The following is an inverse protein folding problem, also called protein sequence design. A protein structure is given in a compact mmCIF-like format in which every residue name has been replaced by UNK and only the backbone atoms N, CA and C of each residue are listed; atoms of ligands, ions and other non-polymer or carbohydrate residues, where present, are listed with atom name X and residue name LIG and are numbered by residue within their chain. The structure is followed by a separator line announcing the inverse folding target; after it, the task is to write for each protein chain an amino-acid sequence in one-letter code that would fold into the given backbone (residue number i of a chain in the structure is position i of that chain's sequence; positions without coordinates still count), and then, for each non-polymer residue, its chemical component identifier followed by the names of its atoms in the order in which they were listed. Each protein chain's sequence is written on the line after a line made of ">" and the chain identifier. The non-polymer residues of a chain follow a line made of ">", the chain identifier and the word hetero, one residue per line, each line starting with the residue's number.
data_IF_435601365707
#
_entry.id   IF_435601365707
#
_cell.length_a   1.000
_cell.length_b   1.000
_cell.length_c   1.000
_cell.angle_alpha   90.00
_cell.angle_beta   90.00
_cell.angle_gamma   90.00
#
_symmetry.space_group_name_H-M   'P 1'
#
loop_
_entity.id
_entity.type
_entity.pdbx_description
1 polymer ?
#
# COMPACT_ATOMS: atom_id res chain seq x y z
N UNK A 1 -30.02 -8.93 22.57
CA UNK A 1 -28.67 -8.57 22.86
C UNK A 1 -28.00 -8.81 23.77
N UNK A 2 -27.55 -9.67 24.42
CA UNK A 2 -27.24 -10.27 26.30
C UNK A 2 -26.54 -10.83 26.04
N UNK A 3 -25.90 -11.56 25.22
CA UNK A 3 -24.95 -12.47 25.85
C UNK A 3 -23.35 -11.96 25.40
N UNK A 4 -22.98 -12.11 26.31
CA UNK A 4 -21.49 -12.32 26.10
C UNK A 4 -20.68 -10.67 26.03
N UNK A 5 -20.09 -10.33 27.00
CA UNK A 5 -19.25 -9.45 27.45
C UNK A 5 -18.47 -10.01 28.86
N UNK A 6 -17.30 -10.92 28.71
CA UNK A 6 -16.50 -11.58 29.55
C UNK A 6 -15.75 -10.64 30.19
N UNK A 7 -15.79 -10.49 31.80
CA UNK A 7 -15.34 -10.13 32.59
C UNK A 7 -13.94 -9.40 33.08
N UNK A 8 -13.40 -9.74 31.80
CA UNK A 8 -11.69 -9.62 32.19
C UNK A 8 -11.02 -8.92 30.37
N UNK A 9 -12.13 -7.73 30.03
CA UNK A 9 -11.10 -6.64 29.54
C UNK A 9 -10.68 -5.32 30.05
N UNK A 10 -9.38 -5.62 30.07
CA UNK A 10 -8.39 -3.98 30.29
C UNK A 10 -8.13 -3.32 29.69
N UNK A 11 -8.97 -2.91 28.60
CA UNK A 11 -8.98 -2.17 27.48
C UNK A 11 -9.59 -0.64 27.29
N UNK A 12 -9.05 0.27 27.01
CA UNK A 12 -9.74 1.64 27.11
C UNK A 12 -11.22 1.32 26.45
N UNK A 13 -12.02 1.98 27.28
CA UNK A 13 -13.62 1.77 27.19
C UNK A 13 -14.06 1.98 25.39
N UNK A 14 -14.38 1.08 24.87
CA UNK A 14 -14.69 1.72 23.97
C UNK A 14 -16.56 1.96 23.53
N UNK A 15 -17.10 2.85 23.82
CA UNK A 15 -18.87 2.84 23.87
C UNK A 15 -19.28 2.11 22.87
N UNK A 16 -19.95 1.80 22.39
CA UNK A 16 -20.82 0.87 20.81
C UNK A 16 -22.23 1.73 21.11
N UNK A 17 -22.38 3.02 20.71
CA UNK A 17 -23.15 3.64 20.14
C UNK A 17 -23.68 2.74 19.38
N UNK A 18 -24.91 2.54 19.54
CA UNK A 18 -25.76 1.78 17.95
C UNK A 18 -26.69 3.05 17.29
N UNK A 19 -25.88 2.95 15.86
CA UNK A 19 -26.55 4.36 15.08
C UNK A 19 -27.53 3.55 14.05
N UNK A 20 -28.59 3.72 13.95
CA UNK A 20 -29.42 3.23 13.19
C UNK A 20 -29.08 4.43 11.51
N UNK A 21 -28.89 3.59 10.52
CA UNK A 21 -28.36 4.14 9.48
C UNK A 21 -29.62 4.16 8.83
N UNK A 22 -30.67 5.06 8.32
CA UNK A 22 -31.69 5.33 7.25
C UNK A 22 -31.17 5.45 5.82
N UNK A 23 -32.10 4.88 5.04
CA UNK A 23 -32.11 5.53 3.40
C UNK A 23 -32.81 7.08 3.37
N UNK A 24 -32.55 7.53 1.91
CA UNK A 24 -33.29 9.06 1.81
C UNK A 24 -34.44 9.30 2.14
N UNK A 25 -35.27 8.03 2.58
CA UNK A 25 -36.71 7.73 2.62
C UNK A 25 -36.82 7.62 4.54
N UNK A 26 -36.20 7.35 5.00
CA UNK A 26 -35.74 7.64 6.85
C UNK A 26 -36.11 6.44 7.06
N UNK A 27 -36.06 5.12 5.99
CA UNK A 27 -36.72 4.03 6.44
C UNK A 27 -34.96 3.18 6.50
N UNK A 28 -35.26 2.44 7.56
CA UNK A 28 -33.96 1.63 8.37
C UNK A 28 -33.20 0.65 7.32
N UNK A 29 -31.85 0.83 6.88
CA UNK A 29 -31.32 -0.24 5.83
C UNK A 29 -30.87 -0.97 6.64
N UNK A 30 -31.32 -2.36 5.68
CA UNK A 30 -31.40 -3.87 6.32
C UNK A 30 -29.38 -4.23 6.03
N UNK A 31 -28.74 -3.15 5.40
CA UNK A 31 -27.62 -3.56 5.07
C UNK A 31 -26.54 -2.43 4.96
N UNK A 32 -25.56 -2.36 5.63
CA UNK A 32 -24.52 -1.07 5.36
C UNK A 32 -23.41 -1.62 4.73
N UNK A 33 -23.52 -0.85 3.51
CA UNK A 33 -22.06 -1.00 3.44
C UNK A 33 -20.65 -0.81 3.79
N UNK A 34 -19.83 -1.38 3.70
CA UNK A 34 -18.86 -0.49 4.88
C UNK A 34 -18.41 0.38 4.33
N UNK A 35 -18.02 0.79 3.15
CA UNK A 35 -17.87 2.29 2.43
C UNK A 35 -18.88 3.31 3.33
N UNK A 36 -19.65 3.51 3.48
CA UNK A 36 -20.61 4.08 4.08
C UNK A 36 -20.69 4.25 5.56
N UNK A 37 -20.42 2.99 6.25
CA UNK A 37 -20.57 2.97 7.65
C UNK A 37 -18.68 3.83 7.96
N UNK A 38 -18.01 3.93 6.83
CA UNK A 38 -16.74 4.47 6.92
C UNK A 38 -16.71 6.09 6.74
N UNK A 39 -17.28 6.32 5.85
CA UNK A 39 -17.62 7.89 5.76
C UNK A 39 -18.57 8.59 6.71
N UNK A 40 -19.54 7.70 7.22
CA UNK A 40 -20.69 8.33 8.60
C UNK A 40 -19.62 8.60 10.02
N UNK A 41 -18.78 7.60 10.19
CA UNK A 41 -17.95 7.93 11.13
C UNK A 41 -16.67 8.59 10.98
N UNK A 42 -16.46 8.94 10.65
CA UNK A 42 -15.10 9.97 9.69
C UNK A 42 -13.41 9.16 10.01
N UNK A 43 -13.74 7.54 9.72
CA UNK A 43 -12.81 6.53 9.73
C UNK A 43 -11.73 7.13 8.45
N UNK A 44 -10.47 7.58 8.83
CA UNK A 44 -9.33 8.25 7.54
C UNK A 44 -9.61 6.94 6.96
N UNK A 45 -9.43 7.50 5.53
CA UNK A 45 -8.97 6.44 4.05
C UNK A 45 -8.31 4.89 4.89
N UNK A 46 -9.09 3.62 4.75
CA UNK A 46 -7.70 2.59 4.84
C UNK A 46 -6.69 2.99 4.04
N UNK A 47 -5.63 3.82 3.89
CA UNK A 47 -4.47 3.66 3.48
C UNK A 47 -3.35 2.87 2.98
N UNK A 48 -3.64 1.97 4.75
CA UNK A 48 -3.22 0.77 4.84
C UNK A 48 -3.71 -0.68 3.57
N UNK A 49 -2.94 -0.66 2.75
CA UNK A 49 -3.27 -1.61 1.46
C UNK A 49 -2.70 -2.66 1.81
N UNK A 50 -3.56 -4.02 1.82
CA UNK A 50 -3.07 -5.06 2.39
C UNK A 50 -1.74 -5.30 2.29
N UNK A 51 -1.54 -4.79 0.98
CA UNK A 51 -0.08 -5.20 0.11
C UNK A 51 0.95 -3.80 0.26
N UNK A 52 2.10 -3.47 0.14
CA UNK A 52 2.53 -2.53 -0.09
C UNK A 52 2.67 -2.27 -0.94
N UNK A 53 2.78 -0.87 -1.64
CA UNK A 53 3.17 0.21 -2.74
C UNK A 53 4.75 0.41 -2.71
N UNK A 54 5.45 -0.39 -3.85
CA UNK A 54 6.97 0.51 -3.86
C UNK A 54 7.22 2.12 -4.00
N UNK A 55 6.38 2.96 -4.63
CA UNK A 55 5.85 4.27 -4.95
C UNK A 55 6.48 4.80 -5.89
N UNK A 56 6.93 4.05 -7.33
CA UNK A 56 7.56 4.53 -8.59
C UNK A 56 6.55 4.31 -9.41
N UNK A 57 6.46 5.54 -10.41
CA UNK A 57 6.21 5.51 -11.72
C UNK A 57 7.70 4.88 -13.02
N UNK A 58 7.21 4.40 -13.60
CA UNK A 58 7.79 3.79 -14.45
C UNK A 58 7.57 3.96 -16.29
N UNK A 59 8.36 4.97 -16.99
CA UNK A 59 8.56 4.78 -18.55
C UNK A 59 8.45 3.47 -19.21
N UNK A 60 7.65 2.45 -19.36
CA UNK A 60 8.09 1.52 -20.13
C UNK A 60 6.73 1.13 -20.98
N UNK A 61 6.72 1.53 -22.34
CA UNK A 61 5.92 1.49 -23.24
C UNK A 61 6.21 0.06 -23.23
N UNK A 62 5.35 -0.51 -24.25
CA UNK A 62 4.88 -1.56 -25.22
C UNK A 62 6.37 -2.28 -25.49
N UNK A 63 6.89 -3.31 -25.40
CA UNK A 63 8.14 -3.76 -25.42
C UNK A 63 9.80 -3.87 -25.05
N UNK A 64 9.86 -4.78 -24.44
CA UNK A 64 10.95 -5.24 -23.72
C UNK A 64 12.48 -4.30 -23.34
N UNK A 65 12.03 -3.29 -22.78
CA UNK A 65 12.85 -2.53 -21.86
C UNK A 65 12.61 -2.26 -20.70
N UNK A 66 13.61 -2.35 -19.97
CA UNK A 66 13.74 -2.31 -18.18
C UNK A 66 13.37 -0.96 -18.12
N UNK A 67 12.61 -0.86 -17.11
CA UNK A 67 11.36 0.08 -16.51
C UNK A 67 12.03 1.77 -16.49
N UNK A 68 12.28 2.79 -17.06
CA UNK A 68 13.22 4.15 -16.31
C UNK A 68 12.24 4.68 -15.48
N UNK A 69 12.57 4.99 -14.13
CA UNK A 69 12.41 5.53 -13.10
C UNK A 69 11.80 7.16 -13.72
N UNK A 70 10.01 7.48 -13.46
CA UNK A 70 10.00 8.97 -14.06
C UNK A 70 9.72 9.62 -13.22
N UNK A 71 8.89 9.18 -11.72
CA UNK A 71 8.39 9.54 -11.17
C UNK A 71 8.97 8.88 -9.40
N UNK A 72 9.07 9.35 -8.36
CA UNK A 72 9.24 9.19 -7.22
C UNK A 72 7.99 9.81 -6.33
N UNK A 73 7.15 9.11 -5.54
CA UNK A 73 6.48 9.51 -4.49
C UNK A 73 6.83 9.79 -3.32
N UNK A 74 6.84 11.47 -3.03
CA UNK A 74 7.33 11.38 -1.61
C UNK A 74 6.75 10.69 -0.18
N UNK A 75 7.52 10.51 0.53
CA UNK A 75 7.44 9.27 1.50
C UNK A 75 7.60 8.03 1.17
N UNK A 76 7.36 7.70 0.04
CA UNK A 76 7.60 6.21 -0.39
C UNK A 76 8.66 5.37 -0.06
N UNK A 77 8.52 4.04 -0.02
CA UNK A 77 9.22 3.18 -0.22
C UNK A 77 10.40 3.19 -0.45
N UNK A 78 10.16 3.95 -1.96
CA UNK A 78 11.01 4.16 -2.84
C UNK A 78 12.41 5.28 -2.74
N UNK A 79 11.76 6.27 -2.56
CA UNK A 79 12.50 7.61 -1.81
C UNK A 79 13.25 7.13 -0.52
N UNK A 80 12.61 6.08 0.55
CA UNK A 80 13.43 6.09 1.51
C UNK A 80 14.76 5.03 1.40
N UNK A 81 14.72 4.28 0.08
CA UNK A 81 15.71 3.05 -0.50
C UNK A 81 16.68 3.88 -1.28
N UNK A 82 16.49 5.15 -1.45
CA UNK A 82 17.13 6.13 -2.67
C UNK A 82 16.85 5.83 -4.17
N UNK A 83 16.08 5.49 -4.31
CA UNK A 83 15.72 5.61 -6.04
C UNK A 83 15.28 6.58 -6.47
N UNK A 84 16.27 7.27 -7.57
CA UNK A 84 15.54 8.39 -8.10
C UNK A 84 14.76 8.40 -9.46
N UNK A 85 14.42 9.84 -9.93
CA UNK A 85 13.72 9.84 -11.34
C UNK A 85 15.07 9.80 -11.98
N UNK A 86 15.20 9.16 -13.14
CA UNK A 86 16.31 8.48 -14.12
C UNK A 86 16.88 7.10 -14.06
N UNK A 87 16.76 6.46 -12.70
CA UNK A 87 17.10 4.97 -12.31
C UNK A 87 16.32 3.90 -13.30
N UNK A 88 17.13 3.58 -13.96
CA UNK A 88 16.61 1.93 -14.54
C UNK A 88 16.31 0.64 -13.85
N UNK A 89 15.55 -0.17 -13.54
CA UNK A 89 15.34 -1.06 -13.10
C UNK A 89 15.16 -2.17 -13.57
N UNK A 90 16.36 -3.21 -13.50
CA UNK A 90 16.52 -3.95 -13.80
C UNK A 90 16.18 -5.58 -13.47
N UNK A 91 16.38 -5.33 -11.92
CA UNK A 91 15.88 -6.74 -11.23
C UNK A 91 15.10 -5.89 -9.68
N UNK A 92 14.18 -7.16 -9.61
CA UNK A 92 13.76 -7.12 -8.17
C UNK A 92 13.58 -8.59 -7.87
N UNK A 93 14.32 -8.44 -6.69
CA UNK A 93 14.06 -9.52 -5.49
C UNK A 93 14.91 -10.96 -6.90
N UNK A 94 15.84 -10.48 -7.21
CA UNK A 94 16.50 -11.56 -8.48
C UNK A 94 15.65 -12.03 -9.57
N UNK A 95 14.38 -11.57 -9.85
CA UNK A 95 13.43 -11.41 -10.62
C UNK A 95 13.83 -10.58 -11.59
N UNK A 96 13.52 -10.41 -13.02
CA UNK A 96 14.18 -9.46 -14.29
C UNK A 96 12.59 -8.45 -14.63
N UNK A 97 12.69 -7.30 -14.11
CA UNK A 97 11.56 -6.56 -14.52
C UNK A 97 11.67 -5.74 -16.02
N UNK A 98 10.60 -6.10 -16.79
CA UNK A 98 10.26 -6.01 -17.80
C UNK A 98 9.39 -4.81 -18.15
N UNK A 99 8.46 -4.65 -17.09
CA UNK A 99 7.54 -3.57 -17.33
C UNK A 99 6.54 -3.56 -16.12
N UNK A 100 6.20 -1.99 -15.67
CA UNK A 100 5.72 -1.75 -14.64
C UNK A 100 4.57 -2.43 -13.65
N UNK A 101 3.92 -3.30 -14.95
CA UNK A 101 2.74 -4.35 -14.33
C UNK A 101 3.61 -5.54 -13.17
N UNK A 102 4.80 -6.10 -14.14
CA UNK A 102 5.65 -6.94 -13.68
C UNK A 102 5.85 -6.51 -11.87
N UNK A 103 6.99 -5.39 -11.93
CA UNK A 103 7.02 -4.80 -10.64
C UNK A 103 5.79 -4.55 -9.57
N UNK A 104 4.53 -4.76 -10.76
CA UNK A 104 3.36 -4.32 -9.27
C UNK A 104 3.05 -5.49 -8.81
N UNK A 105 3.37 -6.55 -9.47
CA UNK A 105 3.32 -8.19 -9.37
C UNK A 105 3.87 -8.73 -8.06
N UNK A 106 5.10 -8.29 -8.38
CA UNK A 106 6.33 -8.88 -7.59
C UNK A 106 6.01 -7.87 -6.01
N UNK A 107 5.85 -7.09 -6.08
CA UNK A 107 5.95 -5.84 -4.75
C UNK A 107 4.50 -6.30 -4.41
N UNK A 108 3.32 -6.60 -5.24
CA UNK A 108 2.05 -7.59 -3.93
C UNK A 108 2.51 -8.95 -3.51
N UNK A 109 3.84 -9.87 -4.09
CA UNK A 109 3.51 -10.80 -3.50
C UNK A 109 4.55 -10.77 -2.13
N UNK A 110 5.03 -9.55 -1.81
CA UNK A 110 5.72 -8.84 -0.48
C UNK A 110 4.45 -8.63 0.45
N UNK A 111 5.21 -8.53 2.03
CA UNK A 111 4.55 -7.90 2.91
C UNK A 111 5.32 -6.77 3.76
N UNK A 112 4.03 -5.80 4.43
CA UNK A 112 4.87 -4.75 4.94
C UNK A 112 5.72 -5.57 6.23
N UNK A 113 7.03 -5.09 6.23
CA UNK A 113 8.42 -5.49 6.88
C UNK A 113 9.28 -6.09 6.21
N UNK A 114 8.90 -6.48 4.95
CA UNK A 114 9.92 -7.56 3.85
C UNK A 114 10.84 -6.58 3.07
N UNK A 115 12.18 -7.09 3.42
CA UNK A 115 13.13 -6.26 3.12
C UNK A 115 14.24 -7.11 1.37
N UNK A 116 13.81 -6.49 0.12
CA UNK A 116 13.98 -6.80 -0.97
C UNK A 116 15.44 -5.95 -1.72
N UNK A 117 16.40 -6.93 -2.68
CA UNK A 117 17.17 -6.22 -3.12
C UNK A 117 16.71 -6.02 -4.49
N UNK A 118 16.99 -4.68 -5.13
CA UNK A 118 16.86 -4.25 -6.15
C UNK A 118 18.18 -3.38 -6.77
N UNK A 119 17.95 -4.36 -7.87
CA UNK A 119 19.24 -3.65 -8.88
C UNK A 119 19.00 -2.94 -9.74
N UNK A 120 19.55 -1.63 -9.57
CA UNK A 120 19.44 -0.51 -10.62
C UNK A 120 20.64 -0.09 -11.21
N UNK A 121 20.28 0.52 -12.49
CA UNK A 121 21.26 1.17 -13.30
C UNK A 121 21.37 2.86 -13.31
N UNK A 122 22.07 3.23 -12.79
CA UNK A 122 21.84 4.82 -12.70
C UNK A 122 23.40 5.81 -13.32
N UNK A 123 23.32 6.37 -14.44
CA UNK A 123 24.71 6.78 -15.20
C UNK A 123 25.74 5.59 -15.82
N UNK A 124 25.06 4.51 -16.32
CA UNK A 124 25.61 3.33 -16.94
C UNK A 124 26.19 2.46 -15.67
N UNK A 125 26.58 2.92 -14.42
CA UNK A 125 26.93 1.86 -13.60
C UNK A 125 25.92 1.19 -12.71
N UNK A 126 25.57 0.07 -12.68
CA UNK A 126 25.00 -0.85 -11.68
C UNK A 126 25.11 -0.85 -10.13
N UNK A 127 23.91 -0.78 -9.89
CA UNK A 127 23.99 -0.38 -7.73
C UNK A 127 23.02 -1.36 -7.66
N UNK A 128 23.29 -2.09 -6.27
CA UNK A 128 22.47 -2.75 -5.62
C UNK A 128 21.67 -1.96 -4.38
N UNK A 129 20.50 -1.64 -4.58
CA UNK A 129 19.74 -1.14 -3.48
C UNK A 129 18.72 -1.71 -2.32
N UNK A 130 19.15 -1.82 -1.15
CA UNK A 130 18.11 -2.83 0.21
C UNK A 130 16.74 -1.66 -0.32
N UNK A 131 15.94 -2.24 -0.22
CA UNK A 131 14.22 -1.83 -0.06
C UNK A 131 13.47 -2.73 0.84
N UNK A 132 13.41 -1.60 1.96
CA UNK A 132 12.58 -2.47 2.70
C UNK A 132 10.87 -1.62 3.06
N UNK A 133 10.52 -2.35 3.52
CA UNK A 133 8.82 -2.23 3.16
C UNK A 133 8.51 -1.97 4.29
N UNK A 134 9.05 -1.06 4.62
CA UNK A 134 8.24 0.20 6.10
C UNK A 134 6.54 0.85 5.78
N UNK A 135 5.95 0.69 6.79
CA UNK A 135 4.85 1.60 6.65
C UNK A 135 5.31 2.77 6.80
N UNK A 136 4.74 3.89 6.31
CA UNK A 136 5.20 5.52 6.56
C UNK A 136 4.93 5.92 7.49
N UNK A 137 5.63 6.11 8.53
CA UNK A 137 5.19 6.47 10.00
C UNK A 137 4.76 7.83 9.85
N UNK A 138 3.63 7.77 10.32
CA UNK A 138 2.93 10.01 10.30
C UNK A 138 3.76 10.26 11.15
#
# INVERSE_FOLDING_TARGET
>A
AERQIDSYYDGRIASLIPVTVVDDDKQPVKEVRASYANFVWGLPEEIDTVYPGIGVSLMGSLGKEPGQIIQVSEKSVAERAGLKVGDVLLSFDGTPISSEKTLRKLVANHRWGDMVKVVIRRDGKESVLDVNFRRAAR
#
